data_IF_431828982472
#
_entry.id   IF_431828982472
#
_cell.length_a   1.000
_cell.length_b   1.000
_cell.length_c   1.000
_cell.angle_alpha   90.00
_cell.angle_beta   90.00
_cell.angle_gamma   90.00
#
_symmetry.space_group_name_H-M   'P 1'
#
loop_
_entity.id
_entity.type
_entity.pdbx_description
1 polymer ?
#
# COMPACT_ATOMS: atom_id res chain seq x y z
N UNK A 1 -7.01 -18.71 -14.43
CA UNK A 1 -7.78 -18.40 -13.39
C UNK A 1 -8.54 -19.75 -12.46
N UNK A 2 -9.30 -20.49 -13.05
CA UNK A 2 -9.81 -21.28 -11.91
C UNK A 2 -8.96 -22.66 -12.05
N UNK A 3 -7.89 -22.59 -12.66
CA UNK A 3 -6.54 -23.78 -12.71
C UNK A 3 -5.98 -23.69 -11.16
N UNK A 4 -6.00 -22.28 -10.73
CA UNK A 4 -5.24 -22.04 -9.56
C UNK A 4 -5.13 -21.89 -8.40
N UNK A 5 -6.49 -21.95 -8.08
CA UNK A 5 -7.04 -22.20 -6.75
C UNK A 5 -7.38 -24.24 -6.45
N UNK A 6 -7.67 -24.80 -7.27
CA UNK A 6 -7.47 -25.89 -7.56
C UNK A 6 -6.22 -26.47 -6.95
N UNK A 7 -5.25 -26.05 -7.72
CA UNK A 7 -3.28 -26.32 -7.64
C UNK A 7 -3.32 -26.20 -6.14
N UNK A 8 -3.89 -24.91 -5.75
CA UNK A 8 -3.32 -24.42 -4.10
C UNK A 8 -4.09 -25.44 -2.83
N UNK A 9 -5.46 -25.63 -3.15
CA UNK A 9 -5.83 -26.47 -2.36
C UNK A 9 -5.70 -27.82 -2.38
N UNK A 10 -5.26 -28.58 -3.40
CA UNK A 10 -4.62 -29.98 -3.88
C UNK A 10 -3.19 -29.95 -2.94
N UNK A 11 -2.18 -29.20 -2.99
CA UNK A 11 -1.38 -28.71 -2.25
C UNK A 11 -0.92 -28.51 -0.50
N UNK A 12 -1.94 -27.99 0.36
CA UNK A 12 -2.19 -28.06 1.65
C UNK A 12 -1.83 -29.46 2.19
N UNK A 13 -2.77 -30.68 1.81
CA UNK A 13 -2.75 -31.36 2.27
C UNK A 13 -1.73 -32.42 2.93
N UNK A 14 -0.57 -32.10 2.12
CA UNK A 14 0.82 -32.59 2.34
C UNK A 14 1.27 -31.69 3.34
N UNK A 15 0.91 -30.63 3.32
CA UNK A 15 1.85 -29.49 4.27
C UNK A 15 1.66 -29.47 5.79
N UNK A 16 -0.46 -30.49 5.88
CA UNK A 16 -0.85 -30.42 6.94
C UNK A 16 -0.48 -31.50 7.36
N UNK A 17 -0.33 -32.56 7.27
CA UNK A 17 -0.08 -34.03 7.40
C UNK A 17 1.24 -33.57 7.59
N UNK A 18 2.10 -32.98 7.00
CA UNK A 18 3.73 -33.18 7.77
C UNK A 18 3.70 -32.08 8.98
N UNK A 19 2.79 -30.64 9.30
CA UNK A 19 2.72 -30.20 10.14
C UNK A 19 2.65 -31.09 11.76
N UNK A 20 1.30 -31.96 10.95
CA UNK A 20 0.89 -32.94 11.82
C UNK A 20 1.60 -33.83 12.49
N UNK A 21 2.74 -34.52 11.49
CA UNK A 21 3.52 -35.32 11.91
C UNK A 21 4.51 -34.26 12.48
N UNK A 22 5.05 -33.33 12.80
CA UNK A 22 6.05 -32.60 13.57
C UNK A 22 5.32 -32.31 15.05
N UNK A 23 3.92 -32.30 14.88
CA UNK A 23 3.59 -32.13 15.73
C UNK A 23 3.36 -32.67 16.86
N UNK A 24 2.94 -34.21 16.40
CA UNK A 24 2.78 -35.55 16.96
C UNK A 24 4.18 -36.26 17.13
N UNK A 25 5.55 -35.97 16.75
CA UNK A 25 6.70 -36.16 16.74
C UNK A 25 7.32 -35.63 18.35
N UNK A 26 6.75 -33.81 18.21
CA UNK A 26 7.08 -33.40 19.65
C UNK A 26 6.39 -34.07 21.13
N UNK A 27 4.86 -34.28 20.83
CA UNK A 27 4.32 -34.24 21.83
C UNK A 27 4.74 -35.88 22.20
N UNK A 28 5.31 -36.84 21.01
CA UNK A 28 5.89 -38.21 21.77
C UNK A 28 7.44 -38.05 22.16
N UNK A 29 8.05 -37.25 21.79
CA UNK A 29 9.31 -36.91 22.30
C UNK A 29 9.59 -36.33 24.13
N UNK A 30 8.27 -35.53 24.08
CA UNK A 30 8.35 -34.97 25.48
C UNK A 30 7.43 -35.51 26.91
N UNK A 31 6.48 -36.60 26.12
CA UNK A 31 5.52 -37.33 27.07
C UNK A 31 5.10 -38.82 26.78
N UNK A 32 5.93 -39.25 25.93
CA UNK A 32 5.92 -40.90 25.71
C UNK A 32 7.08 -40.89 26.09
N UNK A 33 8.37 -42.60 26.06
CA UNK A 33 9.33 -43.07 26.79
C UNK A 33 9.67 -43.80 24.59
N UNK A 34 8.95 -43.07 24.11
CA UNK A 34 8.87 -43.45 22.48
C UNK A 34 10.30 -42.82 22.23
N UNK A 35 11.24 -43.08 21.07
CA UNK A 35 11.98 -41.87 20.29
C UNK A 35 11.67 -41.91 18.98
N UNK A 36 10.97 -41.13 18.78
CA UNK A 36 10.53 -40.52 17.55
C UNK A 36 10.84 -40.46 16.72
N UNK A 37 10.72 -40.42 15.03
CA UNK A 37 11.71 -39.97 14.23
C UNK A 37 11.64 -38.84 13.18
N UNK A 38 12.49 -37.91 13.34
CA UNK A 38 11.45 -36.20 12.79
C UNK A 38 11.05 -36.34 11.56
N UNK A 39 10.11 -35.34 11.06
CA UNK A 39 9.62 -35.91 9.84
C UNK A 39 10.43 -35.30 8.58
N UNK A 40 10.40 -35.88 7.51
CA UNK A 40 11.29 -35.51 6.52
C UNK A 40 10.55 -34.60 5.63
N UNK A 41 11.01 -33.28 5.28
CA UNK A 41 11.07 -31.83 5.12
C UNK A 41 11.06 -31.85 2.92
N UNK A 42 11.60 -32.45 2.26
CA UNK A 42 11.88 -32.21 1.03
C UNK A 42 10.29 -32.55 -0.06
N UNK A 43 9.61 -33.02 0.07
CA UNK A 43 8.45 -33.37 -0.46
C UNK A 43 7.38 -32.73 -0.61
N UNK A 44 7.42 -31.72 0.79
CA UNK A 44 6.21 -30.51 1.03
C UNK A 44 6.36 -29.39 0.29
N UNK A 45 7.53 -28.83 -0.33
CA UNK A 45 7.86 -27.19 -1.17
C UNK A 45 8.10 -28.14 -2.16
N UNK A 46 8.18 -28.43 -2.77
CA UNK A 46 8.48 -29.47 -4.13
C UNK A 46 7.41 -29.28 -5.19
N UNK A 47 6.28 -28.92 -4.62
CA UNK A 47 5.05 -28.35 -5.41
C UNK A 47 5.09 -27.04 -6.65
N UNK A 48 4.46 -27.06 -7.49
CA UNK A 48 3.69 -25.54 -7.29
C UNK A 48 3.16 -24.46 -7.11
N UNK A 49 2.52 -24.83 -5.60
CA UNK A 49 1.80 -24.17 -5.21
C UNK A 49 2.65 -22.96 -4.66
N UNK A 50 1.23 -21.23 -4.69
CA UNK A 50 2.28 -20.60 -4.44
C UNK A 50 3.16 -20.29 -3.01
N UNK A 51 2.78 -21.27 -2.34
CA UNK A 51 3.30 -21.19 -0.88
C UNK A 51 4.87 -21.57 -1.19
N UNK A 52 4.78 -23.28 -1.60
CA UNK A 52 6.34 -24.02 -2.26
C UNK A 52 7.44 -22.58 -2.90
N UNK A 53 6.47 -22.15 -3.83
CA UNK A 53 7.36 -20.98 -4.89
C UNK A 53 8.14 -20.29 -3.44
N UNK A 54 7.11 -19.38 -2.64
CA UNK A 54 7.87 -18.50 -1.89
C UNK A 54 8.90 -19.47 -0.96
N UNK A 55 8.70 -20.30 -0.53
CA UNK A 55 9.38 -21.24 0.44
C UNK A 55 11.00 -21.16 -0.46
N UNK A 56 10.81 -21.50 -1.70
CA UNK A 56 12.38 -21.99 -2.59
C UNK A 56 12.74 -20.44 -3.04
N UNK A 57 11.80 -19.03 -3.04
CA UNK A 57 12.35 -17.94 -3.49
C UNK A 57 13.13 -16.76 -2.54
N UNK A 58 12.65 -17.60 -1.23
CA UNK A 58 13.41 -16.99 0.12
C UNK A 58 14.22 -17.74 0.92
N UNK A 59 14.27 -19.06 0.57
CA UNK A 59 15.28 -19.93 0.63
C UNK A 59 15.06 -20.09 2.28
N UNK A 60 13.52 -20.23 2.36
CA UNK A 60 13.55 -20.55 4.47
C UNK A 60 13.95 -21.83 4.27
N UNK A 61 14.43 -21.84 6.17
CA UNK A 61 15.11 -23.07 6.43
C UNK A 61 13.85 -23.98 6.86
N UNK A 62 13.73 -25.41 7.27
CA UNK A 62 12.97 -25.97 8.19
C UNK A 62 12.13 -25.21 8.92
N UNK A 63 12.38 -24.50 10.02
CA UNK A 63 12.16 -23.72 11.42
C UNK A 63 11.38 -23.01 10.76
N UNK A 64 11.71 -22.52 10.15
CA UNK A 64 10.97 -20.98 9.15
C UNK A 64 9.31 -21.58 8.80
N UNK A 65 9.75 -22.65 7.91
CA UNK A 65 8.66 -23.45 7.30
C UNK A 65 7.43 -23.85 8.30
N UNK A 66 7.98 -24.37 9.19
CA UNK A 66 7.19 -24.89 10.07
C UNK A 66 6.48 -23.69 11.25
N UNK A 67 7.11 -22.56 11.59
CA UNK A 67 6.54 -21.53 11.79
C UNK A 67 5.40 -21.27 10.91
N UNK A 68 5.72 -20.98 10.16
CA UNK A 68 4.55 -20.35 8.60
C UNK A 68 4.00 -21.11 8.34
N UNK A 69 3.81 -22.77 8.50
CA UNK A 69 2.41 -23.67 8.85
C UNK A 69 2.08 -23.67 9.61
N UNK A 70 2.53 -23.63 11.68
CA UNK A 70 1.76 -22.89 12.16
C UNK A 70 0.93 -21.67 12.57
N UNK A 71 1.46 -20.75 11.61
CA UNK A 71 0.40 -19.26 11.28
C UNK A 71 -0.42 -19.65 10.17
N UNK A 72 -0.43 -20.52 9.40
CA UNK A 72 -1.59 -20.33 8.36
C UNK A 72 -2.37 -21.30 8.72
N UNK A 73 -2.30 -22.60 9.55
CA UNK A 73 -2.85 -23.85 9.68
C UNK A 73 -4.48 -23.04 10.11
N UNK A 74 -4.39 -22.27 11.44
CA UNK A 74 -5.56 -21.91 11.70
C UNK A 74 -6.69 -21.33 11.15
N UNK A 75 -6.42 -20.51 9.69
CA UNK A 75 -6.85 -20.03 8.70
C UNK A 75 -7.75 -20.83 7.05
N UNK A 76 -6.84 -22.09 7.33
CA UNK A 76 -7.49 -23.22 6.72
C UNK A 76 -7.81 -24.20 7.44
N UNK A 77 -7.51 -24.93 8.80
CA UNK A 77 -8.30 -25.98 9.06
C UNK A 77 -8.64 -25.44 10.96
N UNK A 78 -9.19 -24.64 11.51
CA UNK A 78 -9.74 -24.13 12.91
C UNK A 78 -8.89 -25.68 13.54
N UNK A 79 -9.60 -26.57 13.34
CA UNK A 79 -10.06 -27.62 14.48
C UNK A 79 -8.49 -28.33 14.41
N UNK A 80 -7.77 -28.11 13.41
CA UNK A 80 -6.50 -28.91 13.56
C UNK A 80 -5.40 -29.13 14.64
N UNK A 81 -5.30 -28.50 15.64
CA UNK A 81 -4.87 -28.33 16.53
C UNK A 81 -5.52 -29.40 17.74
N UNK A 82 -6.57 -28.75 18.07
CA UNK A 82 -7.80 -29.28 19.17
C UNK A 82 -7.78 -31.13 18.98
N UNK A 83 -8.25 -31.42 17.08
CA UNK A 83 -7.94 -32.28 17.01
C UNK A 83 -6.82 -33.75 17.54
N UNK A 84 -5.41 -32.75 17.11
CA UNK A 84 -4.11 -33.44 17.48
C UNK A 84 -4.05 -33.27 19.52
N UNK A 85 -4.20 -32.56 20.04
CA UNK A 85 -4.13 -32.23 21.21
C UNK A 85 -5.58 -33.48 22.19
N UNK A 86 -6.61 -33.40 21.22
CA UNK A 86 -7.21 -34.37 22.04
C UNK A 86 -6.61 -35.96 21.71
N UNK A 87 -6.30 -36.39 20.78
CA UNK A 87 -5.36 -37.91 20.65
C UNK A 87 -4.74 -37.98 21.61
N UNK A 88 -3.79 -37.18 22.19
CA UNK A 88 -2.77 -37.19 23.63
C UNK A 88 -3.33 -36.82 24.58
N UNK A 89 -4.48 -36.09 25.17
CA UNK A 89 -5.21 -36.15 25.95
C UNK A 89 -6.71 -36.47 26.07
N UNK A 90 -6.56 -37.79 25.86
CA UNK A 90 -8.30 -38.35 25.30
C UNK A 90 -8.72 -37.70 26.67
N UNK A 91 -8.48 -37.76 27.89
CA UNK A 91 -8.66 -37.62 29.68
C UNK A 91 -9.42 -35.56 29.58
N UNK A 92 -8.49 -35.36 28.86
CA UNK A 92 -9.18 -33.89 28.93
C UNK A 92 -7.52 -33.26 29.66
N UNK A 93 -7.28 -32.39 29.81
CA UNK A 93 -5.75 -31.54 30.75
C UNK A 93 -5.53 -30.46 29.53
N UNK A 94 -4.56 -29.31 30.30
CA UNK A 94 -4.00 -28.46 29.75
C UNK A 94 -2.39 -28.55 29.57
N UNK A 95 -2.13 -28.68 28.08
CA UNK A 95 -0.45 -28.46 28.00
C UNK A 95 -0.25 -27.29 27.66
N UNK A 96 0.33 -26.59 29.09
CA UNK A 96 0.92 -25.34 28.99
C UNK A 96 1.89 -25.36 28.16
N UNK A 97 3.01 -26.39 28.09
CA UNK A 97 4.06 -25.83 27.20
C UNK A 97 3.79 -25.50 25.52
N UNK A 98 2.93 -26.26 25.53
CA UNK A 98 2.54 -25.54 23.84
C UNK A 98 1.86 -24.40 23.66
N UNK A 99 1.41 -23.95 24.56
CA UNK A 99 0.89 -22.30 24.43
C UNK A 99 -0.05 -22.22 23.77
N UNK A 100 -0.59 -21.39 23.18
CA UNK A 100 -1.51 -20.88 22.12
C UNK A 100 -2.69 -20.32 22.94
N UNK A 101 -3.47 -20.09 22.10
CA UNK A 101 -4.87 -18.90 22.98
C UNK A 101 -6.02 -19.37 22.25
N UNK A 102 -6.85 -19.29 23.17
CA UNK A 102 -8.76 -19.24 22.53
C UNK A 102 -9.05 -17.55 21.40
N UNK A 103 -9.22 -17.92 19.91
CA UNK A 103 -9.35 -16.19 20.27
C UNK A 103 -11.00 -15.79 20.40
N UNK A 104 -11.57 -14.47 20.29
CA UNK A 104 -12.73 -13.95 20.91
C UNK A 104 -13.97 -14.69 19.97
N UNK A 105 -13.38 -14.56 18.45
CA UNK A 105 -14.50 -15.12 17.19
C UNK A 105 -13.83 -16.23 16.29
N UNK A 106 -12.63 -17.22 17.17
CA UNK A 106 -11.83 -18.19 16.73
C UNK A 106 -12.18 -19.35 17.48
N UNK A 107 -12.94 -20.31 17.14
CA UNK A 107 -13.09 -21.40 18.26
C UNK A 107 -12.11 -22.34 18.79
N UNK A 108 -11.31 -22.02 17.85
CA UNK A 108 -10.04 -23.52 17.58
C UNK A 108 -8.95 -22.71 18.35
N UNK A 109 -7.69 -23.04 18.48
CA UNK A 109 -6.44 -22.71 19.00
C UNK A 109 -5.51 -21.79 18.37
N UNK A 110 -5.22 -20.99 18.41
CA UNK A 110 -4.21 -19.70 17.81
C UNK A 110 -3.34 -20.22 18.76
N UNK A 111 -1.87 -20.67 17.24
CA UNK A 111 -0.67 -21.04 18.04
C UNK A 111 -0.39 -19.46 19.18
N UNK A 112 0.65 -19.10 20.05
CA UNK A 112 1.88 -18.34 19.92
C UNK A 112 2.96 -18.79 19.43
N UNK A 113 3.84 -17.54 20.20
CA UNK A 113 5.42 -17.97 19.79
C UNK A 113 5.72 -18.95 20.67
N UNK A 114 5.59 -19.07 22.01
CA UNK A 114 5.61 -20.09 22.72
C UNK A 114 5.52 -21.70 21.91
N UNK A 115 3.99 -21.39 21.15
CA UNK A 115 3.41 -22.88 20.50
C UNK A 115 5.27 -23.10 19.10
N UNK A 116 5.57 -22.22 18.98
CA UNK A 116 6.61 -22.01 18.14
C UNK A 116 7.86 -22.61 18.83
N UNK A 117 8.36 -22.61 20.06
CA UNK A 117 9.38 -23.35 20.42
C UNK A 117 8.99 -24.18 21.12
N UNK A 118 7.86 -24.88 21.38
CA UNK A 118 7.47 -25.86 22.14
C UNK A 118 7.96 -27.08 20.79
N UNK A 119 7.46 -26.29 19.64
CA UNK A 119 7.48 -27.93 18.35
C UNK A 119 8.78 -27.91 18.09
N UNK A 120 9.48 -27.07 17.69
CA UNK A 120 10.58 -26.44 17.20
C UNK A 120 11.59 -26.94 18.21
N UNK A 121 11.75 -26.34 19.02
CA UNK A 121 12.70 -26.61 20.46
C UNK A 121 12.94 -27.26 21.38
N UNK A 122 11.75 -28.07 21.57
CA UNK A 122 10.95 -29.25 22.64
C UNK A 122 11.55 -28.18 23.58
N UNK A 123 12.29 -29.11 24.66
CA UNK A 123 13.33 -29.17 25.54
C UNK A 123 14.71 -28.40 25.58
N UNK A 124 14.75 -28.26 24.47
CA UNK A 124 16.47 -27.83 24.02
C UNK A 124 16.29 -25.99 24.71
N UNK A 125 16.91 -25.62 25.63
CA UNK A 125 16.82 -24.50 25.76
C UNK A 125 17.82 -23.60 25.02
N UNK A 126 18.59 -23.69 24.22
CA UNK A 126 19.73 -22.91 23.47
C UNK A 126 18.50 -22.64 22.11
N UNK A 127 18.17 -23.69 22.00
CA UNK A 127 17.44 -23.66 20.71
C UNK A 127 16.37 -22.60 20.36
N UNK A 128 15.65 -23.03 21.58
CA UNK A 128 14.27 -21.79 22.33
C UNK A 128 14.41 -20.55 21.96
N UNK A 129 15.44 -20.18 22.74
CA UNK A 129 16.30 -19.03 22.85
C UNK A 129 16.49 -18.09 21.63
N UNK A 130 17.25 -19.05 20.60
CA UNK A 130 17.52 -19.34 18.88
C UNK A 130 16.26 -18.69 18.36
N UNK A 131 15.15 -19.28 18.34
CA UNK A 131 13.65 -19.39 18.00
C UNK A 131 13.06 -17.63 18.28
N UNK A 132 13.48 -17.40 19.27
CA UNK A 132 12.97 -15.71 19.50
C UNK A 132 13.52 -14.60 18.52
N UNK A 133 14.37 -14.95 18.00
CA UNK A 133 15.14 -14.09 16.97
C UNK A 133 14.57 -13.76 15.73
N UNK A 134 13.46 -15.01 15.11
CA UNK A 134 12.42 -15.25 14.02
C UNK A 134 11.45 -13.82 14.13
N UNK A 135 11.62 -13.35 15.35
CA UNK A 135 10.52 -12.26 15.82
C UNK A 135 10.65 -11.09 16.24
N UNK A 136 12.13 -10.73 15.97
CA UNK A 136 13.42 -9.47 15.94
C UNK A 136 12.96 -8.56 14.38
N UNK A 137 13.11 -7.56 14.30
CA UNK A 137 12.80 -6.19 13.41
C UNK A 137 13.63 -6.89 12.15
N UNK A 138 14.96 -7.44 12.81
CA UNK A 138 16.04 -7.76 11.37
C UNK A 138 15.55 -9.08 10.34
N UNK A 139 14.88 -9.83 11.13
CA UNK A 139 14.40 -11.25 10.68
C UNK A 139 13.20 -11.02 9.14
N UNK A 140 13.41 -11.74 8.93
CA UNK A 140 12.67 -12.00 7.42
C UNK A 140 11.27 -11.80 7.45
N UNK A 141 10.66 -12.56 8.67
CA UNK A 141 9.31 -12.42 8.66
C UNK A 141 8.71 -11.07 9.38
N UNK A 142 9.61 -10.21 9.87
CA UNK A 142 9.10 -8.86 10.83
C UNK A 142 9.59 -7.72 9.58
N UNK A 143 10.95 -8.37 9.02
CA UNK A 143 11.23 -7.37 8.14
C UNK A 143 10.64 -6.83 6.84
N UNK A 144 9.98 -8.07 6.09
CA UNK A 144 8.56 -8.32 5.08
C UNK A 144 7.05 -8.29 5.60
N UNK A 145 7.05 -8.24 7.23
CA UNK A 145 5.24 -8.56 7.80
C UNK A 145 4.78 -9.66 7.66
N UNK A 146 5.22 -10.68 7.30
CA UNK A 146 5.18 -12.12 7.14
C UNK A 146 4.23 -12.21 8.54
N UNK A 147 5.12 -12.61 9.20
CA UNK A 147 4.67 -13.20 10.52
C UNK A 147 5.08 -12.05 11.65
N UNK A 148 4.05 -12.08 12.58
CA UNK A 148 4.18 -11.39 14.12
C UNK A 148 3.85 -11.90 15.41
N UNK A 149 3.70 -11.70 16.32
CA UNK A 149 3.52 -11.71 17.48
C UNK A 149 2.99 -10.48 18.05
N UNK A 150 1.62 -10.93 18.36
CA UNK A 150 0.93 -9.64 19.19
C UNK A 150 1.47 -8.97 20.59
N UNK A 151 1.44 -7.73 20.55
CA UNK A 151 1.99 -7.11 21.82
C UNK A 151 1.41 -8.08 23.34
N UNK A 152 1.94 -8.54 23.84
CA UNK A 152 1.70 -9.11 25.37
C UNK A 152 1.61 -7.83 26.46
N UNK A 153 0.49 -7.66 27.40
CA UNK A 153 0.69 -7.20 28.91
C UNK A 153 1.97 -7.09 28.95
N UNK A 154 2.35 -5.82 29.85
CA UNK A 154 3.50 -5.79 30.61
C UNK A 154 3.98 -6.69 31.26
N UNK A 155 4.83 -7.27 32.05
CA UNK A 155 5.50 -8.57 32.80
C UNK A 155 5.23 -9.72 32.17
N UNK A 156 4.37 -9.72 30.77
CA UNK A 156 4.00 -11.06 30.48
C UNK A 156 5.33 -11.84 29.76
N UNK A 157 5.68 -12.85 29.15
CA UNK A 157 6.69 -13.12 27.97
C UNK A 157 6.08 -12.75 26.77
N UNK A 158 7.39 -11.83 26.00
CA UNK A 158 7.06 -11.65 24.59
C UNK A 158 6.32 -13.20 23.70
N UNK A 159 6.96 -14.21 23.84
CA UNK A 159 6.48 -14.99 23.39
C UNK A 159 5.35 -15.92 23.67
N UNK A 160 4.07 -15.35 24.88
CA UNK A 160 3.19 -15.49 25.38
C UNK A 160 2.11 -15.13 23.39
N UNK A 161 2.64 -13.77 23.23
CA UNK A 161 1.98 -13.26 21.67
C UNK A 161 1.35 -14.37 21.22
N UNK A 162 0.21 -14.07 20.31
CA UNK A 162 -0.36 -14.69 19.25
C UNK A 162 0.45 -14.68 17.87
N UNK A 163 0.68 -15.82 17.80
CA UNK A 163 1.59 -15.93 15.97
C UNK A 163 0.17 -15.09 14.74
N UNK A 164 0.81 -14.38 13.96
CA UNK A 164 -0.31 -14.18 13.38
C UNK A 164 0.11 -13.93 11.83
N UNK A 165 -0.43 -14.07 10.53
CA UNK A 165 -0.29 -14.43 9.22
C UNK A 165 -0.80 -13.38 9.08
N UNK A 166 0.50 -12.42 8.28
CA UNK A 166 -0.27 -10.57 7.33
C UNK A 166 -1.52 -11.51 6.64
N UNK A 167 -2.48 -10.89 6.35
CA UNK A 167 -3.86 -11.39 5.50
C UNK A 167 -3.29 -11.30 3.85
N UNK A 168 -2.30 -10.52 3.23
CA UNK A 168 -1.61 -10.42 2.18
C UNK A 168 -0.73 -12.39 1.48
N UNK A 169 -0.57 -12.57 2.95
CA UNK A 169 0.16 -13.67 2.57
C UNK A 169 -0.93 -15.05 2.83
N UNK A 170 -1.76 -15.01 3.93
CA UNK A 170 -2.99 -15.90 3.66
C UNK A 170 -3.76 -15.79 2.55
N UNK A 171 -3.67 -15.05 1.31
CA UNK A 171 -4.67 -14.92 0.58
C UNK A 171 -3.88 -15.58 -1.02
N UNK A 172 -2.58 -14.73 -0.54
CA UNK A 172 -1.39 -15.45 -1.39
C UNK A 172 -1.00 -17.40 -1.33
N UNK A 173 -0.67 -17.91 -0.17
CA UNK A 173 -0.74 -18.97 -0.07
C UNK A 173 -1.77 -19.47 -0.43
N UNK A 174 -3.09 -19.18 -0.09
CA UNK A 174 -4.52 -20.14 -0.26
C UNK A 174 -4.74 -20.10 -1.56
N UNK A 175 -4.88 -19.03 -1.85
CA UNK A 175 -5.83 -18.55 -3.57
C UNK A 175 -4.59 -18.24 -4.31
N UNK A 176 -3.53 -17.90 -4.22
CA UNK A 176 -2.68 -17.73 -4.91
C UNK A 176 -2.60 -15.88 -5.84
N UNK A 177 -3.19 -15.11 -5.10
CA UNK A 177 -3.50 -14.01 -4.77
C UNK A 177 -2.92 -12.83 -4.34
N UNK A 178 -1.98 -12.13 -4.86
CA UNK A 178 -1.92 -11.06 -3.18
C UNK A 178 -2.96 -10.35 -3.48
N UNK A 179 -3.00 -10.19 -2.19
CA UNK A 179 -3.98 -9.22 -1.50
C UNK A 179 -3.38 -7.63 -1.50
N UNK A 180 -4.23 -6.42 -2.14
CA UNK A 180 -3.76 -5.31 -2.18
C UNK A 180 -4.12 -4.38 -1.00
N UNK A 181 -3.56 -4.05 -0.10
CA UNK A 181 -4.48 -3.62 0.99
C UNK A 181 -5.63 -2.34 0.18
N UNK A 182 -6.68 -2.02 1.52
CA UNK A 182 -7.83 -1.37 0.40
C UNK A 182 -7.96 -0.03 1.84
N UNK A 183 -8.43 1.04 1.90
CA UNK A 183 -9.06 1.77 2.73
C UNK A 183 -9.62 1.24 3.68
N UNK A 184 -9.41 1.39 5.13
CA UNK A 184 -10.06 1.35 6.36
C UNK A 184 -9.38 2.24 7.33
N UNK A 185 -10.05 1.82 8.62
CA UNK A 185 -9.86 2.75 9.75
C UNK A 185 -8.32 2.78 9.92
N UNK A 186 -7.80 1.58 10.16
CA UNK A 186 -6.24 0.61 9.66
C UNK A 186 -5.52 1.45 9.09
N UNK A 187 -5.89 1.62 7.78
CA UNK A 187 -5.09 2.06 6.83
C UNK A 187 -5.46 2.96 5.84
N UNK A 188 -5.43 4.55 6.19
CA UNK A 188 -5.72 5.18 5.33
C UNK A 188 -5.35 5.75 4.16
N UNK A 189 -5.41 4.64 2.98
CA UNK A 189 -4.47 4.85 2.29
C UNK A 189 -5.55 3.84 1.03
N UNK A 190 -6.15 4.57 -0.31
CA UNK A 190 -6.78 4.23 -1.50
C UNK A 190 -5.71 3.59 -2.46
N UNK A 191 -5.62 3.11 -3.21
CA UNK A 191 -5.26 2.59 -4.61
C UNK A 191 -5.57 3.45 -5.23
N UNK A 192 -4.67 4.08 -6.43
CA UNK A 192 -5.51 5.13 -7.45
C UNK A 192 -4.28 4.26 -8.83
N UNK A 193 -4.80 4.23 -9.76
CA UNK A 193 -4.50 4.11 -11.16
C UNK A 193 -5.62 4.64 -12.03
N UNK A 194 -4.55 4.64 -13.59
CA UNK A 194 -5.21 5.18 -14.65
C UNK A 194 -5.20 4.20 -16.01
N UNK A 195 -6.36 3.97 -16.50
CA UNK A 195 -6.17 3.78 -17.79
C UNK A 195 -5.31 4.36 -18.52
N UNK A 196 -5.10 5.80 -18.61
CA UNK A 196 -4.51 6.84 -20.41
C UNK A 196 -3.35 6.41 -19.96
N UNK A 197 -2.45 7.06 -21.19
CA UNK A 197 -1.24 7.15 -21.25
C UNK A 197 -0.46 8.49 -20.55
N UNK A 198 0.62 8.55 -20.96
CA UNK A 198 1.86 9.50 -21.25
C UNK A 198 1.17 10.28 -22.51
N UNK A 199 0.67 10.17 -22.90
CA UNK A 199 0.10 11.08 -24.29
C UNK A 199 -0.73 11.39 -24.14
N UNK A 200 -1.77 10.90 -23.36
CA UNK A 200 -2.83 12.32 -22.72
C UNK A 200 -2.82 13.03 -21.85
N UNK A 201 -1.54 13.30 -21.54
CA UNK A 201 -1.39 14.10 -20.51
C UNK A 201 -0.53 15.53 -20.82
N UNK A 202 -1.19 16.18 -21.47
CA UNK A 202 -1.00 17.75 -21.67
C UNK A 202 0.04 18.38 -20.54
N UNK A 203 1.12 18.60 -20.24
CA UNK A 203 1.81 19.70 -19.47
C UNK A 203 2.59 20.62 -20.15
N UNK A 204 2.76 21.37 -19.79
CA UNK A 204 4.17 22.66 -20.46
C UNK A 204 5.03 21.69 -20.50
N UNK A 205 6.20 22.04 -20.93
CA UNK A 205 7.42 22.14 -21.61
C UNK A 205 8.48 21.29 -20.77
N UNK A 206 8.83 22.64 -19.37
CA UNK A 206 8.96 23.00 -18.56
C UNK A 206 8.71 21.93 -17.19
N UNK A 207 7.52 21.95 -17.33
CA UNK A 207 6.79 20.76 -16.38
C UNK A 207 7.13 19.13 -16.56
N UNK A 208 6.91 18.89 -18.01
CA UNK A 208 7.63 17.50 -18.49
C UNK A 208 8.57 17.30 -18.53
N UNK A 209 9.73 18.37 -18.47
CA UNK A 209 10.90 18.01 -18.60
C UNK A 209 11.25 17.80 -17.10
N UNK A 210 10.96 18.14 -15.92
CA UNK A 210 10.96 17.82 -14.65
C UNK A 210 10.22 16.83 -14.25
N UNK A 211 9.45 15.88 -15.12
CA UNK A 211 8.72 14.73 -15.00
C UNK A 211 9.56 13.64 -15.58
N UNK A 212 10.37 14.03 -16.23
CA UNK A 212 11.17 12.90 -17.05
C UNK A 212 12.82 12.61 -16.14
N UNK A 213 12.85 14.25 -15.35
CA UNK A 213 14.01 14.09 -14.18
C UNK A 213 13.74 12.97 -13.19
N UNK A 214 12.49 12.85 -12.60
CA UNK A 214 12.05 11.67 -11.56
C UNK A 214 11.74 10.18 -12.41
N UNK A 215 11.68 10.42 -13.64
CA UNK A 215 11.49 9.13 -14.59
C UNK A 215 12.72 8.55 -14.24
N UNK A 216 13.54 9.02 -14.86
CA UNK A 216 15.21 8.58 -14.71
C UNK A 216 15.52 8.74 -13.41
N UNK A 217 15.60 9.23 -12.45
CA UNK A 217 15.72 8.63 -10.93
C UNK A 217 15.17 6.97 -10.72
N UNK A 218 13.62 7.05 -11.36
CA UNK A 218 12.69 5.87 -10.73
C UNK A 218 13.24 4.49 -11.36
N UNK A 219 14.21 4.95 -12.77
CA UNK A 219 14.90 3.79 -13.34
C UNK A 219 16.13 3.35 -12.93
N UNK A 220 17.07 4.29 -12.43
CA UNK A 220 18.38 4.20 -12.49
C UNK A 220 19.21 4.53 -10.99
N UNK A 221 18.30 4.86 -10.25
CA UNK A 221 18.65 4.97 -8.15
C UNK A 221 19.18 3.88 -7.83
N UNK A 222 18.65 2.47 -8.13
CA UNK A 222 19.03 1.09 -7.89
C UNK A 222 20.58 1.28 -7.96
N UNK A 223 20.83 1.75 -9.42
CA UNK A 223 22.52 1.28 -10.20
C UNK A 223 23.34 2.49 -8.90
N UNK A 224 22.58 3.75 -8.88
CA UNK A 224 23.76 4.96 -8.41
C UNK A 224 23.71 4.39 -6.76
N UNK A 225 22.68 3.85 -6.14
CA UNK A 225 22.88 3.56 -5.23
C UNK A 225 23.34 2.07 -4.54
N UNK A 226 23.59 0.97 -5.20
CA UNK A 226 23.98 -0.33 -4.87
C UNK A 226 25.59 -0.01 -5.83
N UNK A 227 25.56 -0.13 -7.32
CA UNK A 227 26.77 -0.60 -7.98
C UNK A 227 27.63 0.40 -8.05
N UNK A 228 27.25 2.16 -7.76
CA UNK A 228 28.22 2.96 -7.67
C UNK A 228 28.40 3.28 -6.13
N UNK A 229 28.24 2.44 -5.08
CA UNK A 229 28.39 2.00 -3.50
C UNK A 229 28.34 3.90 -3.16
N UNK A 230 26.83 4.70 -3.27
CA UNK A 230 26.63 5.64 -3.17
C UNK A 230 25.55 5.59 -1.71
N UNK A 231 25.34 4.62 -1.59
CA UNK A 231 24.50 4.38 -0.25
C UNK A 231 24.84 5.21 1.29
N UNK A 232 25.92 5.44 1.18
CA UNK A 232 26.79 6.42 2.22
C UNK A 232 26.58 7.76 2.38
N UNK A 233 26.48 8.27 1.13
CA UNK A 233 26.26 9.80 0.66
C UNK A 233 25.11 9.93 0.34
N UNK A 234 23.99 9.36 -0.13
CA UNK A 234 22.83 9.56 -1.03
C UNK A 234 21.80 9.00 0.17
N UNK A 235 21.03 9.74 1.06
CA UNK A 235 19.69 9.24 1.80
C UNK A 235 19.03 8.71 0.60
N UNK A 236 18.17 7.19 1.28
CA UNK A 236 17.26 6.02 0.32
C UNK A 236 16.18 7.71 -0.06
N UNK A 237 15.50 7.11 -1.15
CA UNK A 237 13.98 7.55 -1.28
C UNK A 237 14.01 9.28 -1.78
N UNK A 238 13.01 9.52 -2.85
CA UNK A 238 12.87 10.71 -3.75
C UNK A 238 11.47 11.89 -3.17
N UNK A 239 11.24 12.76 -2.76
CA UNK A 239 10.48 13.31 -2.20
C UNK A 239 9.79 14.92 -3.39
N UNK A 240 8.96 14.38 -3.80
CA UNK A 240 8.67 15.57 -4.68
C UNK A 240 7.55 16.10 -4.33
N UNK A 241 7.15 17.88 -4.06
CA UNK A 241 5.81 18.59 -4.09
C UNK A 241 5.71 19.05 -5.54
N UNK A 242 4.52 18.27 -5.75
CA UNK A 242 3.73 18.79 -6.60
C UNK A 242 2.63 19.99 -6.09
N UNK A 243 3.05 21.39 -6.84
CA UNK A 243 2.26 22.61 -6.85
C UNK A 243 1.66 22.92 -8.15
N UNK A 244 0.21 23.46 -7.86
CA UNK A 244 -0.62 24.70 -8.51
C UNK A 244 -2.04 24.13 -8.50
N UNK A 245 -2.39 25.11 -9.42
CA UNK A 245 -4.29 24.62 -9.43
C UNK A 245 -4.35 23.23 -9.68
N UNK A 246 -6.32 23.65 -9.01
CA UNK A 246 -6.60 21.77 -8.98
C UNK A 246 -6.98 21.59 -10.45
N UNK A 247 -6.90 20.27 -10.98
CA UNK A 247 -7.15 20.10 -12.34
C UNK A 247 -6.37 20.44 -13.26
N UNK A 248 -5.00 20.32 -12.82
CA UNK A 248 -3.75 20.65 -13.77
C UNK A 248 -3.01 19.51 -13.78
N UNK A 249 -3.55 18.01 -13.28
CA UNK A 249 -2.95 16.54 -13.71
C UNK A 249 -1.79 15.80 -12.71
N UNK A 250 -1.90 16.57 -11.54
CA UNK A 250 -0.78 16.59 -10.23
C UNK A 250 -1.25 14.27 -10.27
N UNK A 251 -2.53 14.48 -10.04
CA UNK A 251 -2.83 13.09 -9.70
C UNK A 251 -2.58 11.97 -10.92
N UNK A 252 -2.72 12.70 -12.08
CA UNK A 252 -2.55 12.00 -12.90
C UNK A 252 -1.43 11.31 -13.46
N UNK A 253 -0.61 12.75 -13.21
CA UNK A 253 1.13 12.53 -12.94
C UNK A 253 1.22 11.05 -12.46
N UNK A 254 0.95 11.35 -11.00
CA UNK A 254 1.56 10.48 -10.07
C UNK A 254 0.62 9.06 -10.53
N UNK A 255 -0.10 8.84 -10.84
CA UNK A 255 -0.94 8.06 -11.32
C UNK A 255 0.18 6.94 -12.51
N UNK A 256 0.52 7.68 -13.97
CA UNK A 256 1.34 7.70 -14.40
C UNK A 256 2.84 7.36 -14.66
N UNK A 257 3.28 8.02 -13.61
CA UNK A 257 4.70 7.31 -12.96
C UNK A 257 4.44 5.89 -12.21
N UNK A 258 3.43 5.19 -11.51
CA UNK A 258 3.19 4.29 -11.03
C UNK A 258 2.97 3.48 -11.91
N UNK A 259 2.07 3.68 -12.89
CA UNK A 259 1.72 2.93 -14.73
C UNK A 259 3.64 2.70 -15.51
N UNK A 260 4.57 3.50 -15.18
CA UNK A 260 5.52 3.55 -15.90
C UNK A 260 6.21 2.40 -15.28
N UNK A 261 6.24 2.87 -13.83
CA UNK A 261 6.97 1.94 -12.88
C UNK A 261 6.86 0.55 -12.38
N UNK A 262 5.54 0.12 -12.97
CA UNK A 262 4.72 -0.83 -12.41
C UNK A 262 4.77 -0.90 -10.90
N UNK A 263 4.69 0.19 -10.46
CA UNK A 263 4.58 0.43 -8.63
C UNK A 263 3.29 0.41 -8.34
N UNK A 264 2.41 0.16 -7.67
CA UNK A 264 1.38 0.85 -7.47
C UNK A 264 1.43 2.07 -6.31
N UNK A 265 0.55 2.84 -6.90
CA UNK A 265 0.09 4.23 -6.15
C UNK A 265 -0.92 4.14 -5.08
N UNK A 266 -0.35 4.46 -3.71
CA UNK A 266 -1.09 4.37 -2.69
C UNK A 266 -1.78 6.59 -2.08
N UNK A 267 -2.89 6.81 -2.77
CA UNK A 267 -3.65 8.03 -2.43
C UNK A 267 -3.53 8.02 -0.80
N UNK A 268 -2.76 8.83 -0.14
CA UNK A 268 -3.05 8.74 1.64
C UNK A 268 -4.21 10.07 2.02
N UNK A 269 -5.31 9.87 2.78
CA UNK A 269 -6.27 10.89 2.92
C UNK A 269 -5.44 11.31 4.26
N UNK A 270 -4.83 12.48 3.98
CA UNK A 270 -4.44 13.19 5.19
C UNK A 270 -5.49 13.72 6.02
N UNK A 271 -7.11 13.83 6.12
CA UNK A 271 -8.08 13.56 6.61
C UNK A 271 -8.64 12.95 7.84
N UNK A 272 -8.20 11.81 7.28
CA UNK A 272 -8.81 10.89 7.83
C UNK A 272 -7.32 10.35 9.35
N UNK A 273 -6.86 10.69 8.88
CA UNK A 273 -5.33 10.78 9.78
C UNK A 273 -5.16 11.90 10.76
N UNK A 274 -5.63 13.19 10.14
CA UNK A 274 -5.51 14.28 11.14
C UNK A 274 -6.95 14.28 11.95
N UNK A 275 -7.72 13.07 13.09
CA UNK A 275 -8.52 12.75 13.74
C UNK A 275 -8.48 13.50 15.11
N UNK A 276 -9.60 13.74 16.23
CA UNK A 276 -9.72 14.55 16.99
C UNK A 276 -8.67 13.24 18.22
N UNK A 277 -8.85 12.18 17.71
CA UNK A 277 -7.94 11.23 18.91
C UNK A 277 -6.33 10.62 18.80
N UNK A 278 -5.69 11.95 19.67
CA UNK A 278 -4.22 12.01 19.46
C UNK A 278 -3.75 10.73 19.68
N UNK A 279 -2.83 10.10 19.02
CA UNK A 279 -2.00 8.62 19.42
C UNK A 279 -2.93 7.62 17.92
N UNK A 280 -3.81 7.59 18.30
CA UNK A 280 -4.75 6.71 17.15
C UNK A 280 -3.93 7.08 15.78
N UNK A 281 -3.62 8.14 14.75
CA UNK A 281 -3.16 9.10 14.06
C UNK A 281 -1.36 8.30 13.51
N UNK A 282 -0.72 8.72 14.80
CA UNK A 282 0.75 7.87 14.79
C UNK A 282 0.96 6.68 14.45
N UNK A 283 -0.53 5.60 15.00
CA UNK A 283 -0.44 4.66 15.27
C UNK A 283 -0.26 3.76 13.82
N UNK A 284 -1.68 4.57 13.03
CA UNK A 284 -2.11 4.05 11.78
C UNK A 284 -1.10 4.80 10.85
N UNK A 285 -0.56 5.88 10.70
CA UNK A 285 0.53 6.39 10.13
C UNK A 285 2.07 5.55 10.39
N UNK A 286 2.23 5.13 11.05
CA UNK A 286 3.76 3.76 11.47
C UNK A 286 3.46 2.26 10.74
N UNK A 287 1.89 2.58 11.06
CA UNK A 287 1.46 1.24 10.30
C UNK A 287 1.61 1.04 8.60
N UNK A 288 1.15 1.98 8.21
CA UNK A 288 1.19 2.67 6.20
C UNK A 288 2.83 2.49 6.14
N UNK A 289 3.43 3.64 6.67
CA UNK A 289 5.02 3.46 6.41
C UNK A 289 5.47 2.20 6.59
N UNK A 290 5.07 1.47 7.71
CA UNK A 290 6.06 0.19 7.57
C UNK A 290 6.05 -1.04 6.71
N UNK A 291 4.24 -1.18 6.39
CA UNK A 291 3.75 -1.58 5.30
C UNK A 291 4.13 -1.52 3.93
N UNK A 292 4.46 0.11 3.65
CA UNK A 292 5.28 0.78 2.08
C UNK A 292 6.33 0.31 2.10
N UNK A 293 7.30 0.47 3.21
CA UNK A 293 8.58 0.44 3.55
C UNK A 293 9.51 -0.68 2.33
N UNK A 294 8.57 -1.65 2.11
CA UNK A 294 9.43 -3.13 1.28
C UNK A 294 8.56 -3.43 0.00
N UNK A 295 7.29 -2.74 -0.29
CA UNK A 295 6.90 -3.05 -1.17
C UNK A 295 6.70 -1.94 -2.50
N UNK A 296 7.98 -1.17 -2.28
CA UNK A 296 8.56 -0.47 -3.72
C UNK A 296 7.31 0.63 -3.77
N UNK A 297 6.30 0.59 -3.41
CA UNK A 297 4.81 1.64 -3.36
C UNK A 297 5.27 3.64 -3.79
N UNK A 298 4.50 3.92 -4.77
CA UNK A 298 4.81 5.05 -4.50
C UNK A 298 3.12 5.63 -3.44
N UNK A 299 3.76 6.47 -2.78
CA UNK A 299 2.80 7.40 -1.87
C UNK A 299 2.66 8.67 -2.40
N UNK A 300 1.53 9.07 -2.64
CA UNK A 300 0.35 10.49 -3.29
C UNK A 300 -0.15 10.86 -1.69
N UNK A 301 0.58 11.93 -1.28
CA UNK A 301 -0.16 12.65 -0.20
C UNK A 301 -0.81 13.96 -1.27
N UNK A 302 -2.21 13.83 -1.16
CA UNK A 302 -3.01 14.46 -1.97
C UNK A 302 -3.78 15.69 -0.80
N UNK A 303 -3.89 17.18 -0.77
CA UNK A 303 -3.97 18.47 -0.20
C UNK A 303 -2.89 18.29 1.11
N UNK A 304 -1.50 18.28 0.56
CA UNK A 304 -0.78 18.66 2.22
C UNK A 304 -0.87 20.49 2.03
N UNK A 305 -1.09 21.10 1.46
CA UNK A 305 -1.69 22.42 2.49
C UNK A 305 -2.38 22.08 3.68
N UNK A 306 -3.47 21.79 3.44
CA UNK A 306 -4.51 21.16 4.84
C UNK A 306 -3.45 20.89 6.56
N UNK A 307 -2.32 19.82 5.98
CA UNK A 307 -1.29 19.85 7.31
C UNK A 307 -0.23 20.82 7.24
N UNK A 308 0.34 21.11 6.32
CA UNK A 308 1.78 21.68 5.89
C UNK A 308 1.33 23.10 5.55
N UNK A 309 0.41 23.71 5.77
CA UNK A 309 0.29 25.18 5.56
C UNK A 309 1.05 26.34 6.54
N UNK A 310 1.36 27.80 6.50
CA UNK A 310 2.06 28.09 7.30
C UNK A 310 1.37 27.81 8.77
N UNK A 311 2.00 27.94 9.87
CA UNK A 311 1.48 27.82 11.38
C UNK A 311 1.07 29.03 11.83
N UNK A 312 0.00 28.82 11.84
CA UNK A 312 -1.01 29.97 12.83
C UNK A 312 -0.13 30.16 14.22
N UNK A 313 -0.03 30.97 14.72
CA UNK A 313 1.29 31.07 16.18
C UNK A 313 0.40 30.39 17.03
N UNK A 314 0.81 29.42 17.63
CA UNK A 314 0.13 28.53 18.82
C UNK A 314 -0.18 29.41 19.77
N UNK A 315 -1.90 29.13 19.80
CA UNK A 315 -2.61 29.86 21.10
C UNK A 315 -2.84 28.68 21.90
N UNK A 316 -3.15 27.88 21.43
CA UNK A 316 -3.72 26.77 22.46
C UNK A 316 -2.83 25.54 22.17
N UNK A 317 -3.39 24.64 23.79
CA UNK A 317 -2.38 23.59 23.60
C UNK A 317 -2.40 22.52 22.46
N UNK A 318 -3.63 22.40 21.78
CA UNK A 318 -4.54 22.01 20.47
C UNK A 318 -3.64 21.79 19.69
N UNK A 319 -2.96 23.63 19.39
CA UNK A 319 -1.92 23.11 18.06
C UNK A 319 -0.61 23.25 18.41
N UNK A 320 0.23 22.29 19.78
CA UNK A 320 1.03 22.04 20.08
C UNK A 320 1.44 20.50 19.55
N UNK A 321 0.34 20.04 20.02
CA UNK A 321 -0.21 18.18 19.41
C UNK A 321 -0.32 18.21 17.89
N UNK A 322 -1.15 18.87 16.91
CA UNK A 322 -0.77 19.17 15.69
C UNK A 322 0.42 19.44 15.05
N UNK A 323 1.13 20.21 15.47
CA UNK A 323 2.52 20.47 15.54
C UNK A 323 3.47 19.46 15.47
N UNK A 324 3.27 18.24 16.80
CA UNK A 324 4.29 16.97 16.57
C UNK A 324 3.96 15.92 15.85
N UNK A 325 2.63 16.19 15.55
CA UNK A 325 2.02 14.93 14.33
C UNK A 325 2.76 15.31 13.05
N UNK A 326 2.40 16.43 12.67
CA UNK A 326 3.50 17.15 11.35
C UNK A 326 4.62 16.57 11.47
N UNK A 327 5.45 16.76 12.36
CA UNK A 327 6.75 16.94 12.49
C UNK A 327 7.21 15.31 12.35
N UNK A 328 5.99 14.56 13.18
CA UNK A 328 6.59 12.73 13.20
C UNK A 328 6.41 12.57 11.54
N UNK A 329 4.87 12.80 10.66
CA UNK A 329 4.69 12.51 9.36
C UNK A 329 5.58 13.11 9.14
N UNK A 330 6.86 14.30 8.74
CA UNK A 330 7.84 14.52 7.68
C UNK A 330 8.98 13.85 7.93
N UNK A 331 8.74 13.40 9.47
CA UNK A 331 10.04 12.88 9.09
C UNK A 331 10.07 11.32 9.07
N UNK A 332 8.32 10.43 8.69
CA UNK A 332 8.44 8.98 8.23
C UNK A 332 8.17 9.22 6.74
N UNK A 333 8.47 10.32 6.15
CA UNK A 333 8.45 11.17 4.93
C UNK A 333 9.65 10.72 3.90
N UNK A 334 10.56 11.79 5.02
CA UNK A 334 11.72 11.47 4.69
C UNK A 334 12.84 10.01 5.16
N UNK A 335 12.08 9.29 5.89
CA UNK A 335 12.92 7.77 6.18
C UNK A 335 12.38 6.78 5.03
N UNK A 336 11.41 7.14 4.13
CA UNK A 336 10.80 6.31 3.34
C UNK A 336 11.46 6.27 2.01
N UNK A 337 12.06 4.78 1.83
CA UNK A 337 13.21 4.55 0.82
C UNK A 337 13.07 4.78 -1.12
N UNK A 338 11.04 5.00 -0.85
CA UNK A 338 10.81 4.60 -2.31
C UNK A 338 9.89 6.20 -2.75
N UNK A 339 9.71 6.27 -3.12
CA UNK A 339 8.90 7.80 -4.15
C UNK A 339 8.03 7.98 -3.32
N UNK A 340 7.41 9.42 -2.86
CA UNK A 340 6.88 10.46 -2.36
C UNK A 340 6.30 11.31 -3.00
N UNK A 341 5.08 11.58 -3.08
CA UNK A 341 4.37 12.65 -3.85
C UNK A 341 3.68 13.26 -2.97
N UNK A 342 3.78 14.31 -2.59
CA UNK A 342 2.91 15.42 -1.95
C UNK A 342 2.09 16.57 -3.02
N UNK A 343 1.38 16.27 -2.93
CA UNK A 343 0.41 17.67 -3.84
C UNK A 343 -0.10 18.63 -3.04
N UNK A 344 -0.03 19.79 -3.32
CA UNK A 344 -0.60 20.92 -3.23
C UNK A 344 -1.70 22.26 -4.23
N UNK A 345 -2.60 22.43 -3.58
CA UNK A 345 -3.07 23.98 -4.52
C UNK A 345 -2.68 25.20 -3.88
N UNK A 346 -2.05 25.19 -2.80
CA UNK A 346 -1.32 26.40 -2.62
C UNK A 346 0.14 26.85 -2.02
N UNK A 347 1.03 26.31 -2.71
CA UNK A 347 2.54 26.61 -2.37
C UNK A 347 3.88 27.39 -1.45
N UNK A 348 2.25 28.62 -1.70
CA UNK A 348 3.23 29.88 -0.77
C UNK A 348 2.45 29.66 0.52
N UNK A 349 1.41 28.69 0.82
CA UNK A 349 1.29 28.58 2.06
C UNK A 349 1.85 27.17 3.04
N UNK A 350 3.02 26.81 1.97
CA UNK A 350 3.68 25.49 2.63
C UNK A 350 5.15 26.73 3.74
N UNK A 351 5.23 26.08 4.36
CA UNK A 351 6.82 26.52 5.02
C UNK A 351 8.01 26.31 4.93
N UNK A 352 8.35 27.56 4.57
CA UNK A 352 9.77 26.91 3.65
C UNK A 352 11.10 26.47 4.07
N UNK A 353 10.98 25.78 5.51
CA UNK A 353 11.74 24.88 6.52
C UNK A 353 11.13 23.55 5.32
N UNK A 354 9.62 23.32 5.43
CA UNK A 354 9.60 21.84 4.88
C UNK A 354 10.16 22.01 3.32
N UNK A 355 10.04 23.21 2.55
CA UNK A 355 10.00 23.06 0.98
C UNK A 355 11.48 22.44 0.61
N UNK A 356 12.47 23.03 1.55
CA UNK A 356 14.02 22.65 1.88
C UNK A 356 14.00 21.17 1.69
N UNK A 357 13.53 20.41 2.32
CA UNK A 357 13.59 18.86 2.52
C UNK A 357 13.21 17.92 1.67
N UNK A 358 12.77 18.24 -0.07
CA UNK A 358 12.05 17.99 -1.11
C UNK A 358 13.45 17.92 -2.01
N UNK A 359 13.56 16.96 -2.60
CA UNK A 359 14.37 16.91 -3.94
C UNK A 359 14.14 18.08 -4.97
N UNK A 360 12.69 17.70 -5.33
CA UNK A 360 12.03 18.44 -6.64
C UNK A 360 11.05 19.40 -5.67
N UNK A 361 10.61 20.42 -6.75
CA UNK A 361 9.35 21.08 -6.60
C UNK A 361 8.80 21.36 -8.13
N UNK A 362 8.17 21.07 -8.00
CA UNK A 362 7.36 20.88 -9.88
C UNK A 362 5.85 21.67 -9.98
N UNK A 363 6.03 22.77 -10.43
CA UNK A 363 4.91 23.65 -10.35
C UNK A 363 3.77 23.17 -12.16
N UNK A 364 3.02 23.19 -11.94
CA UNK A 364 1.76 22.82 -12.62
C UNK A 364 1.18 23.82 -12.64
N UNK A 365 1.38 24.39 -13.84
CA UNK A 365 0.21 25.69 -14.24
C UNK A 365 -0.94 25.24 -15.22
N UNK A 366 -1.87 26.73 -14.92
CA UNK A 366 -2.66 26.53 -15.92
C UNK A 366 -1.85 26.25 -17.42
N UNK A 367 -2.87 25.23 -18.23
CA UNK A 367 -2.36 25.18 -19.55
C UNK A 367 -2.70 26.50 -20.61
N UNK A 368 -1.66 26.57 -21.48
CA UNK A 368 -1.62 27.64 -22.21
C UNK A 368 -2.70 27.61 -23.44
N UNK A 369 -2.90 28.36 -24.45
CA UNK A 369 -4.02 27.87 -25.76
C UNK A 369 -3.54 26.77 -26.28
N UNK A 370 -1.92 27.00 -26.45
CA UNK A 370 -1.38 25.38 -27.41
C UNK A 370 -2.16 24.11 -26.48
N UNK A 371 -1.68 24.05 -24.99
CA UNK A 371 -2.00 22.96 -24.14
C UNK A 371 -3.76 22.63 -24.57
N UNK A 372 -4.58 23.76 -24.43
CA UNK A 372 -5.67 23.58 -24.40
C UNK A 372 -6.49 23.31 -25.32
N UNK A 373 -5.70 23.45 -26.38
CA UNK A 373 -5.83 23.49 -27.68
C UNK A 373 -5.99 21.64 -27.99
N UNK A 374 -4.77 21.05 -27.51
CA UNK A 374 -4.69 19.70 -27.57
C UNK A 374 -5.31 18.69 -26.69
N UNK A 375 -5.92 19.56 -25.04
CA UNK A 375 -6.12 18.88 -24.70
C UNK A 375 -7.84 18.78 -25.16
N UNK A 376 -8.41 19.76 -25.92
CA UNK A 376 -9.97 19.49 -26.45
C UNK A 376 -9.50 18.44 -27.29
N UNK A 377 -8.81 18.46 -28.26
CA UNK A 377 -8.90 17.48 -28.83
C UNK A 377 -8.48 16.19 -29.21
N UNK A 378 -7.81 15.73 -27.87
CA UNK A 378 -7.74 14.46 -27.35
C UNK A 378 -8.69 14.14 -26.77
N UNK A 379 -9.39 14.83 -25.75
CA UNK A 379 -10.87 14.48 -24.50
C UNK A 379 -12.14 13.72 -25.72
N UNK A 380 -12.11 14.66 -27.16
CA UNK A 380 -13.27 14.74 -27.58
C UNK A 380 -12.99 13.26 -28.36
N UNK A 381 -14.55 12.85 -27.81
CA UNK A 381 -14.82 11.58 -28.84
C UNK A 381 -14.74 11.34 -30.28
N UNK A 382 -14.31 9.84 -31.24
CA UNK A 382 -14.02 10.28 -32.60
C UNK A 382 -15.50 9.80 -32.84
N UNK A 383 -16.21 9.63 -32.19
CA UNK A 383 -17.47 8.80 -32.91
C UNK A 383 -18.33 10.00 -33.09
N UNK A 384 -18.48 11.27 -32.16
CA UNK A 384 -19.22 12.20 -32.52
C UNK A 384 -18.00 13.54 -33.52
N UNK A 385 -19.17 14.14 -34.50
CA UNK A 385 -18.33 15.31 -35.25
C UNK A 385 -18.71 16.88 -34.74
N UNK A 386 -17.99 17.13 -34.40
CA UNK A 386 -18.41 19.30 -33.89
C UNK A 386 -18.91 19.43 -35.26
N UNK A 387 -19.91 20.33 -35.03
CA UNK A 387 -20.68 21.11 -35.84
C UNK A 387 -19.82 22.37 -36.47
N UNK A 388 -19.69 22.77 -37.91
CA UNK A 388 -19.48 23.46 -38.67
C UNK A 388 -19.03 24.75 -37.99
N UNK A 389 -19.60 25.22 -37.04
CA UNK A 389 -19.79 26.51 -36.25
C UNK A 389 -18.80 26.23 -34.68
N UNK A 390 -18.04 25.26 -34.78
CA UNK A 390 -17.45 25.11 -33.66
C UNK A 390 -16.14 25.07 -33.62
N UNK A 391 -15.34 26.06 -33.33
CA UNK A 391 -14.07 26.45 -33.18
C UNK A 391 -13.14 25.97 -32.32
N UNK A 392 -12.74 25.04 -31.73
CA UNK A 392 -11.79 24.47 -30.70
C UNK A 392 -10.80 25.52 -30.96
N UNK A 393 -9.84 26.10 -31.63
CA UNK A 393 -8.81 26.87 -31.74
C UNK A 393 -9.95 28.30 -30.91
N UNK A 394 -10.22 28.76 -31.49
CA UNK A 394 -11.61 29.81 -30.72
C UNK A 394 -11.55 30.03 -29.37
N UNK A 395 -11.88 28.63 -29.44
CA UNK A 395 -12.41 28.21 -27.64
C UNK A 395 -11.32 28.70 -26.72
N UNK A 396 -10.30 27.60 -27.02
CA UNK A 396 -9.26 27.43 -26.43
C UNK A 396 -8.39 28.80 -26.52
N UNK A 397 -8.35 29.95 -27.35
CA UNK A 397 -7.85 31.17 -26.93
C UNK A 397 -8.68 31.97 -25.84
N UNK A 398 -10.14 32.12 -26.05
CA UNK A 398 -11.01 32.98 -25.68
C UNK A 398 -11.62 32.45 -23.67
N UNK A 399 -11.19 31.03 -23.84
CA UNK A 399 -11.84 30.68 -22.58
C UNK A 399 -10.44 29.84 -21.64
N UNK A 400 -10.01 30.23 -20.58
CA UNK A 400 -9.02 29.84 -19.76
C UNK A 400 -9.15 28.69 -18.63
N UNK A 401 -9.54 27.74 -19.36
CA UNK A 401 -9.95 26.22 -18.54
C UNK A 401 -8.77 25.43 -18.60
N UNK A 402 -8.99 24.79 -17.25
CA UNK A 402 -7.95 23.57 -16.86
C UNK A 402 -8.02 22.13 -17.34
N UNK A 403 -7.48 21.38 -17.42
CA UNK A 403 -7.33 20.03 -18.16
C UNK A 403 -8.98 19.33 -17.15
N UNK A 404 -9.13 19.17 -16.34
CA UNK A 404 -10.18 18.91 -15.20
C UNK A 404 -11.78 19.62 -15.58
N UNK A 405 -11.85 20.86 -16.04
CA UNK A 405 -12.50 21.76 -16.50
C UNK A 405 -13.35 21.01 -18.04
N UNK A 406 -11.93 20.97 -19.05
CA UNK A 406 -11.81 20.47 -20.38
C UNK A 406 -12.96 19.27 -20.17
N UNK A 407 -12.27 18.15 -19.85
CA UNK A 407 -12.94 16.83 -19.50
C UNK A 407 -14.85 16.87 -19.24
N UNK A 408 -14.67 18.20 -17.82
CA UNK A 408 -16.33 18.06 -17.74
C UNK A 408 -17.30 18.73 -19.00
N UNK A 409 -16.97 19.62 -19.39
CA UNK A 409 -17.31 20.36 -20.32
C UNK A 409 -17.52 19.35 -21.63
N UNK A 410 -16.35 18.45 -21.64
CA UNK A 410 -16.84 17.38 -22.81
C UNK A 410 -17.86 16.07 -22.13
N UNK A 411 -17.92 15.75 -21.36
CA UNK A 411 -18.61 15.07 -20.54
C UNK A 411 -20.18 15.40 -20.79
N UNK A 412 -20.44 16.87 -20.81
CA UNK A 412 -22.12 17.68 -20.39
C UNK A 412 -22.00 17.78 -21.80
N UNK A 413 -20.85 18.40 -23.01
CA UNK A 413 -21.54 17.79 -24.16
C UNK A 413 -21.98 17.26 -25.29
N UNK A 414 -21.27 15.90 -24.52
CA UNK A 414 -21.46 15.13 -24.85
C UNK A 414 -22.63 13.89 -24.59
N UNK A 415 -23.28 14.16 -23.52
CA UNK A 415 -24.69 13.64 -22.98
C UNK A 415 -25.61 14.67 -23.24
N UNK A 416 -25.48 16.31 -23.34
CA UNK A 416 -26.22 16.77 -24.06
C UNK A 416 -26.81 16.58 -25.53
N UNK A 417 -25.56 15.99 -26.12
CA UNK A 417 -25.48 15.69 -27.78
C UNK A 417 -26.36 14.86 -27.77
N UNK A 418 -26.56 13.96 -27.13
CA UNK A 418 -26.86 12.53 -26.83
C UNK A 418 -28.61 12.66 -26.73
N UNK A 419 -28.64 13.76 -25.57
CA UNK A 419 -30.03 13.66 -25.25
C UNK A 419 -30.90 14.49 -26.19
N UNK A 420 -30.54 15.20 -26.87
CA UNK A 420 -30.93 16.64 -27.64
C UNK A 420 -30.86 15.32 -29.12
N UNK A 421 -30.34 14.45 -28.95
CA UNK A 421 -30.51 13.53 -30.28
C UNK A 421 -29.76 14.06 -31.84
N UNK A 422 -28.99 14.94 -31.62
CA UNK A 422 -28.24 15.70 -32.47
C UNK A 422 -27.06 14.52 -32.50
N UNK A 423 -26.72 14.82 -34.45
CA UNK A 423 -25.73 13.88 -34.64
C UNK A 423 -24.36 14.94 -34.34
N UNK A 424 -24.16 16.07 -33.89
CA UNK A 424 -22.94 16.83 -34.33
C UNK A 424 -22.88 17.79 -32.78
N UNK A 425 -22.10 17.97 -32.23
CA UNK A 425 -21.83 18.95 -31.62
C UNK A 425 -22.10 20.33 -31.95
N UNK A 426 -23.00 21.03 -31.12
CA UNK A 426 -23.16 22.24 -31.66
C UNK A 426 -22.47 23.52 -30.39
N UNK A 427 -21.96 24.88 -31.26
CA UNK A 427 -21.45 25.99 -30.38
C UNK A 427 -22.41 26.24 -29.20
N UNK A 428 -23.46 26.23 -28.93
CA UNK A 428 -24.06 26.54 -28.08
C UNK A 428 -24.29 25.60 -26.22
N UNK A 429 -23.98 24.59 -26.75
CA UNK A 429 -24.18 23.13 -25.91
C UNK A 429 -22.42 23.39 -25.43
N UNK A 430 -21.62 23.58 -26.13
CA UNK A 430 -20.28 24.07 -25.91
C UNK A 430 -20.33 25.43 -24.73
N UNK A 431 -20.18 26.53 -24.94
CA UNK A 431 -20.59 27.61 -24.57
C UNK A 431 -21.04 27.66 -23.06
N UNK A 432 -22.35 26.27 -23.44
CA UNK A 432 -23.65 26.41 -22.06
C UNK A 432 -22.42 25.25 -21.52
N UNK A 433 -21.95 24.59 -21.59
CA UNK A 433 -20.63 24.22 -21.08
C UNK A 433 -20.06 24.45 -19.85
N UNK A 434 -19.25 25.77 -20.91
CA UNK A 434 -18.23 26.31 -20.42
C UNK A 434 -18.97 27.39 -19.05
N UNK A 435 -19.78 27.71 -19.70
CA UNK A 435 -20.43 28.99 -18.76
C UNK A 435 -20.69 27.97 -17.33
N UNK A 436 -21.59 26.43 -17.18
CA UNK A 436 -21.35 25.93 -16.30
C UNK A 436 -20.18 25.71 -15.66
N UNK A 437 -18.72 24.90 -15.82
CA UNK A 437 -17.74 25.23 -15.26
C UNK A 437 -17.47 27.07 -14.34
N UNK A 438 -17.11 27.70 -15.23
CA UNK A 438 -17.10 29.14 -14.67
C UNK A 438 -17.81 29.22 -13.60
N UNK A 439 -19.42 29.29 -13.75
CA UNK A 439 -19.79 29.29 -12.70
C UNK A 439 -19.93 28.65 -11.31
N UNK A 440 -19.29 27.30 -11.31
CA UNK A 440 -19.10 26.49 -10.62
C UNK A 440 -17.38 27.29 -10.00
N UNK A 441 -16.70 27.64 -10.44
CA UNK A 441 -15.51 28.18 -9.91
C UNK A 441 -15.79 29.95 -9.46
N UNK A 442 -17.16 29.88 -8.97
CA UNK A 442 -17.10 31.56 -8.96
C UNK A 442 -16.50 32.83 -10.06
N UNK A 443 -16.24 32.29 -11.08
CA UNK A 443 -15.44 33.12 -12.11
C UNK A 443 -16.54 33.96 -12.79
N UNK A 444 -17.48 34.99 -12.68
CA UNK A 444 -18.61 35.55 -13.17
C UNK A 444 -17.58 37.03 -14.30
N UNK A 445 -16.71 37.30 -13.97
CA UNK A 445 -16.32 38.94 -14.32
C UNK A 445 -15.99 38.95 -15.70
N UNK A 446 -16.24 37.43 -16.70
CA UNK A 446 -15.31 38.24 -18.28
C UNK A 446 -15.66 37.01 -19.06
N UNK A 447 -17.18 36.81 -19.03
CA UNK A 447 -17.99 36.59 -20.10
C UNK A 447 -18.08 37.53 -21.46
#
# INVERSE_FOLDING_TARGET
MKNTLAQNTIHFDSKLSFLREVIEYRLKDNYTSEIPVFPKFDDIVSDGSSFSIFVRKKQLSLEEVITLLLAIVPHISPNFFTTILSDFLPNGGELPEFGGVKGKNHRGVIPTGETVQFIIGGSDIQKRIQLTEMFYEDHLFMKEGIIYLDTVPMGEPKMSGRLLLEEEYVSLFTTGKVLKPTMSKDFPAERIETQLDWEDLVLQRKTLHQIKEIETWLQYNDVVLHDWNMKSRIKPGYRILFSGPPGTGKTLTATLLGKFTGKDVYRIDLSMIVSKYIGETEKNLSKLFDKAKNKSWILFFDEADAIFGKRTNVRDAHDKYANQEVSYLLQRIEAHPGLVILATNFKNNIDTAFTRRFQSIIEFENPSFKERLLLWQKNLPDKITLGESVSLEEISKKYALTGANIINVVQYICLKTIASKHKSILLETVLEGIKKEYLKEGKMATM
#
